data_IF_261871818542
#
_entry.id   IF_261871818542
#
_cell.length_a   1.000
_cell.length_b   1.000
_cell.length_c   1.000
_cell.angle_alpha   90.00
_cell.angle_beta   90.00
_cell.angle_gamma   90.00
#
_symmetry.space_group_name_H-M   'P 1'
#
loop_
_entity.id
_entity.type
_entity.pdbx_description
1 polymer ?
#
# COMPACT_ATOMS: atom_id res chain seq x y z
N UNK A 1 20.31 9.67 -6.74
CA UNK A 1 19.23 9.89 -7.12
C UNK A 1 18.73 11.23 -6.91
N UNK A 2 17.51 11.53 -7.18
CA UNK A 2 16.98 12.98 -6.37
C UNK A 2 16.16 13.08 -5.52
N UNK A 3 16.23 13.59 -4.53
CA UNK A 3 15.43 13.11 -3.27
C UNK A 3 14.26 13.61 -3.74
N UNK A 4 13.24 13.09 -3.06
CA UNK A 4 11.64 12.86 -3.22
C UNK A 4 10.92 13.21 -4.37
N UNK A 5 11.92 12.61 -5.87
CA UNK A 5 11.80 12.73 -7.26
C UNK A 5 10.79 11.04 -7.46
N UNK A 6 10.78 10.06 -6.69
CA UNK A 6 10.55 8.92 -6.62
C UNK A 6 9.21 8.81 -6.26
N UNK A 7 9.10 9.46 -5.11
CA UNK A 7 7.29 9.37 -4.69
C UNK A 7 6.52 10.31 -5.62
N UNK A 8 6.91 11.64 -6.30
CA UNK A 8 6.42 12.31 -7.16
C UNK A 8 6.11 11.55 -8.13
N UNK A 9 6.77 10.48 -8.53
CA UNK A 9 6.89 9.73 -9.92
C UNK A 9 6.17 8.60 -9.89
N UNK A 10 5.72 7.84 -8.08
CA UNK A 10 4.92 6.91 -7.81
C UNK A 10 3.48 7.71 -8.19
N UNK A 11 3.21 8.64 -7.37
CA UNK A 11 1.89 9.29 -8.09
C UNK A 11 1.77 9.28 -8.95
N UNK A 12 2.39 10.09 -10.03
CA UNK A 12 2.17 10.55 -11.30
C UNK A 12 1.52 8.89 -12.27
N UNK A 13 2.49 8.06 -11.82
CA UNK A 13 2.16 6.44 -12.32
C UNK A 13 1.01 6.09 -12.32
N UNK A 14 0.84 5.82 -10.19
CA UNK A 14 -0.29 4.92 -10.28
C UNK A 14 -1.56 5.59 -10.60
N UNK A 15 -1.33 6.96 -10.33
CA UNK A 15 -3.12 7.80 -10.28
C UNK A 15 -3.24 7.88 -11.63
N UNK A 16 -2.37 7.94 -12.64
CA UNK A 16 -2.49 8.27 -14.07
C UNK A 16 -3.35 6.76 -14.77
N UNK A 17 -2.36 5.62 -14.24
CA UNK A 17 -2.33 4.59 -14.38
C UNK A 17 -3.40 3.68 -14.73
N UNK A 18 -3.58 3.07 -12.96
CA UNK A 18 -4.76 2.50 -12.19
C UNK A 18 -6.20 2.44 -12.71
N UNK A 19 -6.56 2.13 -13.18
CA UNK A 19 -7.72 2.00 -14.05
C UNK A 19 -8.54 1.26 -14.58
N UNK A 20 -9.39 0.68 -14.74
CA UNK A 20 -10.53 -0.45 -15.86
C UNK A 20 -9.65 -1.82 -15.59
N UNK A 21 -8.95 -2.10 -14.28
CA UNK A 21 -8.65 -3.54 -13.97
C UNK A 21 -7.11 -3.66 -14.38
N UNK A 22 -6.41 -2.36 -15.06
CA UNK A 22 -5.06 -2.29 -15.83
C UNK A 22 -4.33 -1.01 -14.73
N UNK A 23 -2.79 -1.05 -15.28
CA UNK A 23 -2.24 0.09 -14.65
C UNK A 23 -0.61 -0.75 -14.49
N UNK A 24 0.59 0.48 -14.02
CA UNK A 24 1.35 -0.02 -13.38
C UNK A 24 1.86 0.58 -12.19
N UNK A 25 1.98 -0.93 -10.89
CA UNK A 25 2.46 -0.24 -10.35
C UNK A 25 3.85 0.28 -10.06
N UNK A 26 3.80 1.89 -9.49
CA UNK A 26 5.13 1.88 -8.99
C UNK A 26 5.75 1.67 -7.39
N UNK A 27 6.77 1.17 -7.44
CA UNK A 27 7.23 0.66 -6.00
C UNK A 27 8.63 1.72 -5.90
N UNK A 28 8.72 2.38 -4.75
CA UNK A 28 10.01 3.03 -4.58
C UNK A 28 10.78 2.12 -3.49
N UNK A 29 11.72 2.01 -3.95
CA UNK A 29 12.91 1.70 -3.46
C UNK A 29 14.10 2.65 -2.72
N UNK A 30 14.39 2.08 -1.35
CA UNK A 30 15.69 2.39 -0.66
C UNK A 30 16.80 2.59 -1.68
N UNK A 31 17.01 1.25 -2.17
CA UNK A 31 18.33 0.85 -3.15
C UNK A 31 18.38 -0.25 -3.54
N UNK A 32 19.84 -0.64 -3.59
CA UNK A 32 19.93 -1.94 -4.70
C UNK A 32 19.87 -3.11 -3.97
N UNK A 33 19.83 -2.78 -2.41
CA UNK A 33 19.67 -3.95 -1.39
C UNK A 33 18.03 -4.48 -1.70
N UNK A 34 17.63 -3.45 -1.40
CA UNK A 34 16.11 -4.14 -1.56
C UNK A 34 15.45 -5.22 -2.55
N UNK A 35 14.70 -6.08 -2.04
CA UNK A 35 14.28 -7.45 -2.76
C UNK A 35 13.53 -7.06 -4.18
N UNK A 36 13.23 -6.13 -4.77
CA UNK A 36 12.32 -5.18 -5.57
C UNK A 36 13.51 -5.11 -7.12
N UNK A 37 14.78 -4.90 -6.29
CA UNK A 37 16.03 -4.72 -7.19
C UNK A 37 16.87 -5.64 -7.14
N UNK A 38 16.93 -6.20 -5.85
CA UNK A 38 18.50 -7.14 -5.62
C UNK A 38 17.96 -8.90 -6.55
N UNK A 39 16.49 -9.23 -6.31
CA UNK A 39 15.79 -10.20 -6.83
C UNK A 39 14.79 -9.61 -6.90
N UNK A 40 14.41 -9.24 -8.54
CA UNK A 40 13.22 -8.73 -8.68
C UNK A 40 12.83 -9.75 -9.41
N UNK A 41 11.14 -10.29 -9.14
CA UNK A 41 10.35 -10.62 -9.41
C UNK A 41 10.13 -10.86 -11.19
N UNK A 42 9.82 -11.46 -11.76
CA UNK A 42 9.55 -11.77 -13.13
C UNK A 42 8.82 -10.71 -14.23
N UNK A 43 7.90 -10.35 -13.70
CA UNK A 43 6.52 -9.21 -13.69
C UNK A 43 7.23 -7.70 -13.30
N UNK A 44 8.27 -7.59 -12.86
CA UNK A 44 9.19 -6.38 -12.39
C UNK A 44 9.71 -5.89 -13.21
N UNK A 45 10.20 -4.57 -13.72
CA UNK A 45 10.67 -3.52 -14.78
C UNK A 45 11.41 -2.65 -13.60
N UNK A 46 13.24 -2.82 -13.45
CA UNK A 46 13.39 -1.73 -12.38
C UNK A 46 13.74 -0.58 -13.17
N UNK A 47 13.60 0.49 -12.60
CA UNK A 47 13.80 1.61 -13.05
C UNK A 47 14.32 2.51 -12.62
N UNK A 48 16.20 2.69 -13.00
CA UNK A 48 16.97 3.46 -12.11
C UNK A 48 17.44 4.38 -12.40
N UNK A 49 17.19 5.13 -11.60
CA UNK A 49 17.86 7.15 -11.38
C UNK A 49 19.02 7.14 -11.47
N UNK A 50 20.07 7.44 -12.32
CA UNK A 50 21.31 7.48 -12.35
C UNK A 50 21.86 8.84 -12.83
N UNK A 51 23.09 9.45 -12.26
CA UNK A 51 23.57 10.30 -12.51
C UNK A 51 23.56 10.97 -13.87
N UNK A 52 23.34 11.95 -14.21
CA UNK A 52 23.46 13.15 -15.84
C UNK A 52 24.23 12.71 -16.96
N UNK A 53 25.59 12.52 -16.16
CA UNK A 53 26.78 12.24 -16.41
C UNK A 53 27.52 11.02 -16.15
N UNK A 54 26.64 10.14 -16.25
CA UNK A 54 27.44 8.89 -15.98
C UNK A 54 27.50 8.47 -17.33
N UNK A 55 28.72 7.89 -17.54
CA UNK A 55 28.98 6.85 -18.97
C UNK A 55 28.72 5.77 -18.50
N UNK A 56 28.41 5.01 -17.65
CA UNK A 56 27.87 3.52 -16.92
C UNK A 56 26.61 3.30 -17.80
N UNK A 57 26.76 2.84 -19.04
CA UNK A 57 25.50 2.35 -19.57
C UNK A 57 25.38 1.00 -18.84
N UNK A 58 26.63 0.06 -18.32
CA UNK A 58 26.05 -1.36 -18.16
C UNK A 58 25.49 -1.46 -16.99
N UNK A 59 24.33 -2.20 -17.34
CA UNK A 59 23.26 -3.05 -16.28
C UNK A 59 24.03 -3.64 -14.88
N UNK A 60 23.88 -2.80 -13.72
CA UNK A 60 24.26 -3.36 -12.64
C UNK A 60 23.95 -4.21 -11.97
N UNK A 61 22.99 -5.20 -12.19
CA UNK A 61 22.67 -6.51 -11.45
C UNK A 61 22.06 -7.33 -12.46
N UNK A 62 21.39 -8.66 -11.31
CA UNK A 62 20.66 -9.42 -12.05
C UNK A 62 19.38 -9.37 -12.70
N UNK A 63 19.28 -8.40 -12.44
CA UNK A 63 17.51 -7.93 -12.70
C UNK A 63 17.46 -7.81 -14.25
N UNK A 64 16.59 -8.98 -14.67
CA UNK A 64 15.99 -9.77 -16.04
C UNK A 64 15.33 -8.35 -17.04
N UNK A 65 14.96 -7.01 -16.26
CA UNK A 65 14.28 -6.12 -16.86
C UNK A 65 14.94 -5.08 -15.93
N UNK A 66 16.00 -4.17 -16.55
CA UNK A 66 16.11 -2.77 -16.09
C UNK A 66 16.28 -1.67 -17.23
N UNK A 67 15.48 -0.47 -16.99
CA UNK A 67 15.90 0.92 -17.57
C UNK A 67 16.47 1.74 -16.56
N UNK A 68 17.55 2.22 -17.20
CA UNK A 68 18.47 3.17 -16.69
C UNK A 68 18.21 4.60 -17.65
N UNK A 69 17.99 5.67 -16.03
CA UNK A 69 17.35 6.95 -16.31
C UNK A 69 18.48 8.20 -16.26
N UNK A 70 19.19 8.82 -16.77
CA UNK A 70 19.40 9.93 -16.44
C UNK A 70 18.88 10.91 -16.92
N UNK A 71 19.69 12.19 -16.73
CA UNK A 71 19.28 13.54 -16.62
C UNK A 71 18.99 14.77 -15.48
N UNK A 72 19.03 15.85 -16.03
CA UNK A 72 18.62 17.03 -14.90
C UNK A 72 16.86 16.94 -14.59
N UNK A 73 16.89 17.47 -13.34
CA UNK A 73 15.17 17.27 -12.93
C UNK A 73 14.09 17.79 -13.70
N UNK A 74 14.34 18.82 -14.33
CA UNK A 74 13.29 18.71 -15.48
C UNK A 74 13.12 18.28 -16.84
N UNK A 75 14.55 17.39 -16.94
CA UNK A 75 13.90 16.23 -18.01
C UNK A 75 13.17 15.49 -17.38
N UNK A 76 14.00 14.79 -16.52
CA UNK A 76 12.98 13.87 -15.24
C UNK A 76 11.42 13.59 -15.88
N UNK A 77 11.33 15.18 -15.00
CA UNK A 77 9.23 15.61 -14.64
C UNK A 77 8.65 15.07 -16.53
N UNK A 78 9.56 15.76 -17.19
CA UNK A 78 8.93 15.64 -18.93
C UNK A 78 8.93 14.45 -19.19
N UNK A 79 10.18 13.46 -18.95
CA UNK A 79 9.92 12.45 -19.48
C UNK A 79 8.87 11.29 -18.45
N UNK A 80 8.72 11.46 -17.18
CA UNK A 80 8.04 10.67 -16.70
C UNK A 80 6.64 10.74 -17.08
N UNK A 81 6.25 11.82 -17.41
CA UNK A 81 4.73 12.82 -17.70
C UNK A 81 4.66 12.24 -19.14
N UNK A 82 5.67 11.98 -20.06
CA UNK A 82 5.39 11.56 -21.77
C UNK A 82 5.06 10.45 -21.61
N UNK A 83 6.30 9.21 -20.74
CA UNK A 83 6.13 7.92 -20.38
C UNK A 83 4.69 7.61 -19.50
N UNK A 84 4.11 7.84 -19.10
CA UNK A 84 3.07 7.88 -17.81
C UNK A 84 1.70 7.71 -19.04
N UNK A 85 2.04 9.00 -20.25
CA UNK A 85 0.85 9.33 -21.24
C UNK A 85 0.72 7.82 -21.55
N UNK A 86 2.03 7.48 -22.58
CA UNK A 86 2.02 6.61 -23.37
C UNK A 86 1.73 5.18 -22.71
N UNK A 87 2.17 4.99 -21.73
CA UNK A 87 1.62 3.90 -21.07
C UNK A 87 -0.19 3.38 -21.28
N UNK A 88 -0.09 4.82 -20.45
CA UNK A 88 -2.31 5.19 -20.48
C UNK A 88 -2.60 4.52 -21.96
N UNK A 89 -1.88 5.50 -22.89
CA UNK A 89 -2.10 5.04 -24.56
C UNK A 89 -2.51 3.36 -24.67
N UNK A 90 -1.59 3.14 -24.17
CA UNK A 90 -0.91 1.23 -24.65
C UNK A 90 -1.64 0.71 -23.72
N UNK A 91 -2.22 1.19 -22.78
CA UNK A 91 -3.03 0.22 -21.87
C UNK A 91 -4.90 0.67 -22.09
N UNK A 92 -5.23 1.30 -23.43
CA UNK A 92 -6.57 2.06 -23.24
C UNK A 92 -7.30 2.25 -22.34
N UNK A 93 -6.55 3.12 -21.57
CA UNK A 93 -6.95 4.18 -20.66
C UNK A 93 -6.68 5.94 -20.61
N UNK A 94 -7.47 6.36 -19.82
CA UNK A 94 -7.48 7.57 -19.85
C UNK A 94 -6.70 7.97 -18.68
N UNK A 95 -5.04 8.81 -19.06
CA UNK A 95 -4.44 9.23 -17.99
C UNK A 95 -4.86 10.39 -17.08
N UNK A 96 -5.69 10.95 -17.51
CA UNK A 96 -5.61 12.32 -17.35
C UNK A 96 -6.98 12.31 -16.18
N UNK A 97 -7.97 11.36 -16.16
CA UNK A 97 -8.96 11.67 -15.25
C UNK A 97 -8.51 10.48 -14.00
N UNK A 98 -9.45 10.51 -13.07
CA UNK A 98 -9.17 9.92 -11.47
C UNK A 98 -10.51 9.56 -10.94
N UNK A 99 -11.18 8.37 -12.09
CA UNK A 99 -12.95 8.18 -11.57
C UNK A 99 -12.53 7.60 -9.83
N UNK A 100 -12.13 6.93 -9.19
CA UNK A 100 -12.16 6.13 -8.10
C UNK A 100 -11.80 6.95 -7.17
N UNK A 101 -10.99 8.22 -6.54
CA UNK A 101 -10.88 8.60 -5.83
C UNK A 101 -12.00 9.21 -5.05
N UNK A 102 -13.30 9.75 -6.21
CA UNK A 102 -14.50 9.90 -5.44
C UNK A 102 -15.44 9.01 -4.89
N UNK A 103 -15.15 7.65 -5.02
CA UNK A 103 -15.96 6.79 -4.41
C UNK A 103 -15.76 6.51 -2.70
N UNK A 104 -13.90 6.38 -2.63
CA UNK A 104 -13.55 6.37 -1.55
C UNK A 104 -13.95 7.81 -0.49
N UNK A 105 -14.03 8.97 -1.04
CA UNK A 105 -14.80 9.93 -0.55
C UNK A 105 -16.29 10.06 0.15
N UNK A 106 -16.50 9.28 -0.88
CA UNK A 106 -18.32 9.60 -1.33
C UNK A 106 -18.51 8.18 0.20
N UNK A 107 -17.60 7.05 0.63
CA UNK A 107 -18.32 6.06 1.64
C UNK A 107 -17.56 6.75 2.89
N UNK A 108 -16.36 7.27 3.06
CA UNK A 108 -16.00 7.85 4.05
C UNK A 108 -17.36 8.44 4.78
N UNK A 109 -17.78 9.34 4.01
CA UNK A 109 -18.55 10.80 4.61
C UNK A 109 -20.34 9.51 4.71
N UNK A 110 -20.75 8.58 4.15
CA UNK A 110 -21.48 7.48 4.51
C UNK A 110 -21.35 6.88 5.54
N UNK A 111 -20.30 6.49 5.92
CA UNK A 111 -19.33 6.47 7.14
C UNK A 111 -19.21 7.26 8.67
N UNK A 112 -19.18 8.50 8.12
CA UNK A 112 -19.45 9.83 9.06
C UNK A 112 -20.92 9.94 9.63
N UNK A 113 -21.91 9.93 8.66
CA UNK A 113 -22.91 9.74 8.55
C UNK A 113 -23.83 8.89 9.52
N UNK A 114 -23.10 7.69 9.67
CA UNK A 114 -23.59 6.83 10.51
C UNK A 114 -23.06 6.48 11.86
N UNK A 115 -22.09 7.47 11.89
CA UNK A 115 -21.45 7.33 13.39
C UNK A 115 -20.65 6.26 13.91
N UNK A 116 -19.72 6.44 14.46
CA UNK A 116 -18.71 5.71 14.93
C UNK A 116 -18.85 3.97 15.48
N UNK A 117 -20.24 4.01 16.01
CA UNK A 117 -20.58 2.57 16.03
C UNK A 117 -21.19 1.93 14.81
N UNK A 118 -20.66 1.65 13.52
CA UNK A 118 -20.54 1.39 12.27
C UNK A 118 -19.52 0.51 11.90
N UNK A 119 -18.49 0.38 12.90
CA UNK A 119 -17.46 -0.66 12.16
C UNK A 119 -17.84 -1.77 12.74
N UNK A 120 -17.55 -2.93 11.53
CA UNK A 120 -17.69 -4.66 11.25
C UNK A 120 -17.28 -4.93 12.96
N UNK A 121 -17.86 -6.18 13.37
CA UNK A 121 -17.05 -6.53 14.76
C UNK A 121 -15.63 -7.03 14.19
N UNK A 122 -14.67 -7.33 15.42
CA UNK A 122 -13.54 -7.79 15.00
C UNK A 122 -13.40 -9.37 14.79
N UNK A 123 -12.91 -9.54 13.85
CA UNK A 123 -13.34 -11.09 14.12
C UNK A 123 -12.15 -11.80 15.28
N UNK A 124 -11.55 -11.08 16.17
CA UNK A 124 -10.57 -11.30 16.89
C UNK A 124 -9.82 -10.19 17.94
N UNK A 125 -9.48 -10.66 19.23
CA UNK A 125 -8.53 -9.22 19.24
C UNK A 125 -7.41 -10.95 19.85
N UNK A 126 -6.42 -9.99 19.59
CA UNK A 126 -4.76 -10.89 20.21
C UNK A 126 -4.01 -9.22 20.57
N UNK A 127 -4.36 -9.61 22.29
CA UNK A 127 -3.23 -8.38 22.37
C UNK A 127 -3.90 -7.18 22.66
N UNK A 128 -3.18 -6.10 21.99
CA UNK A 128 -3.72 -4.77 21.62
C UNK A 128 -4.42 -4.29 20.65
N UNK A 129 -4.07 -5.69 19.78
CA UNK A 129 -4.92 -5.24 18.03
C UNK A 129 -6.24 -5.71 17.97
N UNK A 130 -6.90 -5.60 17.58
CA UNK A 130 -8.46 -5.83 17.09
C UNK A 130 -8.25 -6.18 15.31
N UNK A 131 -8.64 -7.68 15.08
CA UNK A 131 -8.48 -7.90 14.16
C UNK A 131 -9.44 -7.95 12.99
N UNK A 132 -9.60 -7.95 11.46
CA UNK A 132 -11.20 -7.56 10.83
C UNK A 132 -10.56 -8.22 9.83
N UNK A 133 -11.62 -8.90 9.13
CA UNK A 133 -11.40 -9.35 7.67
C UNK A 133 -12.50 -8.34 6.86
N UNK A 134 -12.06 -7.99 5.43
CA UNK A 134 -12.62 -7.16 4.39
C UNK A 134 -12.53 -7.73 3.25
N UNK A 135 -13.63 -7.79 2.30
CA UNK A 135 -13.07 -8.29 0.92
C UNK A 135 -13.08 -9.87 1.00
N UNK A 136 -13.57 -10.31 -0.09
CA UNK A 136 -13.70 -12.08 -0.87
C UNK A 136 -14.69 -12.66 0.67
N UNK A 137 -15.81 -12.44 0.99
CA UNK A 137 -16.70 -13.27 1.82
C UNK A 137 -16.30 -13.11 3.28
N UNK A 138 -15.32 -12.54 3.63
CA UNK A 138 -14.33 -12.41 4.67
C UNK A 138 -14.09 -14.03 5.53
N UNK A 139 -14.18 -14.80 3.95
CA UNK A 139 -13.49 -16.36 4.39
C UNK A 139 -12.24 -16.43 4.78
N UNK A 140 -11.78 -16.10 3.53
CA UNK A 140 -10.16 -15.87 3.81
C UNK A 140 -9.06 -15.63 4.98
N UNK A 141 -9.67 -15.20 6.07
CA UNK A 141 -9.43 -15.02 7.24
C UNK A 141 -9.56 -16.50 7.96
N UNK A 142 -10.06 -17.31 7.89
CA UNK A 142 -10.28 -18.60 8.60
C UNK A 142 -10.20 -18.72 9.88
N UNK A 143 -10.08 -19.36 10.80
CA UNK A 143 -9.73 -19.51 12.26
C UNK A 143 -8.80 -18.61 13.00
N UNK A 144 -8.13 -17.81 12.13
CA UNK A 144 -7.31 -16.84 12.60
C UNK A 144 -7.24 -16.15 13.60
N UNK A 145 -6.61 -16.43 14.56
CA UNK A 145 -6.94 -15.21 16.33
C UNK A 145 -5.82 -14.54 16.15
N UNK A 146 -4.83 -14.73 16.27
CA UNK A 146 -3.50 -13.97 16.47
C UNK A 146 -2.84 -13.25 14.80
N UNK A 147 -2.25 -11.74 15.64
CA UNK A 147 -1.96 -11.00 14.78
C UNK A 147 -0.58 -11.69 13.37
N UNK A 148 -0.07 -12.74 13.43
CA UNK A 148 0.81 -13.67 12.87
C UNK A 148 0.32 -14.35 11.54
N UNK A 149 -0.78 -14.99 12.15
CA UNK A 149 -1.51 -16.27 11.80
C UNK A 149 -3.03 -15.68 10.49
N UNK A 150 -3.40 -13.90 10.91
CA UNK A 150 -3.75 -13.16 10.00
C UNK A 150 -3.29 -12.47 9.31
N UNK A 151 -1.89 -12.49 9.39
CA UNK A 151 -1.06 -11.94 8.05
C UNK A 151 -0.78 -13.13 7.03
N UNK A 152 -0.12 -14.28 7.65
CA UNK A 152 -0.06 -15.25 7.39
C UNK A 152 -1.17 -15.89 5.91
N UNK A 153 -3.07 -15.57 6.85
CA UNK A 153 -4.03 -15.59 6.24
C UNK A 153 -3.78 -15.07 4.40
N UNK A 154 -4.00 -13.68 5.13
CA UNK A 154 -3.68 -12.75 4.32
C UNK A 154 -2.86 -13.09 2.82
N UNK A 155 -1.69 -13.36 2.81
CA UNK A 155 -0.51 -13.19 2.36
C UNK A 155 -0.87 -15.31 1.31
N UNK A 156 -1.41 -16.09 2.02
CA UNK A 156 -2.27 -16.96 1.09
C UNK A 156 -2.88 -16.10 0.01
N UNK A 157 -3.78 -14.95 0.35
CA UNK A 157 -4.12 -14.97 -0.78
C UNK A 157 -3.87 -13.81 -1.92
N UNK A 158 -1.95 -13.60 -2.14
CA UNK A 158 -0.92 -13.50 -2.83
C UNK A 158 -0.50 -14.26 -3.85
N UNK A 159 -1.65 -13.32 -5.36
CA UNK A 159 -0.60 -14.27 -6.56
C UNK A 159 0.59 -13.81 -6.64
N UNK A 160 0.99 -15.56 -6.46
CA UNK A 160 2.50 -15.94 -6.98
C UNK A 160 3.38 -14.87 -8.30
N UNK A 161 2.63 -14.98 -9.24
CA UNK A 161 2.64 -14.15 -10.30
C UNK A 161 2.85 -12.97 -10.60
N UNK A 162 1.56 -12.01 -9.94
CA UNK A 162 1.70 -10.81 -10.19
C UNK A 162 1.10 -10.41 -9.03
N UNK A 163 1.06 -10.78 -7.92
CA UNK A 163 0.67 -10.28 -6.52
C UNK A 163 1.34 -9.26 -6.07
N UNK A 164 0.91 -8.49 -5.11
CA UNK A 164 1.71 -7.52 -4.50
C UNK A 164 1.08 -7.44 -2.94
N UNK A 165 1.48 -6.41 -2.13
CA UNK A 165 1.29 -5.93 -0.71
C UNK A 165 0.95 -5.16 -0.66
N UNK A 166 0.22 -4.45 -0.12
CA UNK A 166 -0.25 -2.70 0.80
C UNK A 166 -0.22 -2.75 1.15
N UNK A 167 0.99 -1.94 2.04
CA UNK A 167 0.77 -1.30 3.50
C UNK A 167 0.02 -0.38 3.84
N UNK A 168 -0.90 0.30 4.30
CA UNK A 168 -1.84 1.50 4.42
C UNK A 168 -1.87 1.90 6.00
N UNK A 169 -0.91 2.46 6.39
CA UNK A 169 -0.80 3.00 7.82
C UNK A 169 -1.62 4.34 7.73
N UNK A 170 -2.68 4.20 8.66
CA UNK A 170 -3.51 5.64 9.57
C UNK A 170 -3.00 5.92 10.70
N UNK A 171 -1.71 6.31 10.84
CA UNK A 171 -0.99 6.61 11.71
C UNK A 171 -0.58 7.80 11.99
N UNK A 172 0.73 8.15 12.82
CA UNK A 172 1.80 9.26 12.80
C UNK A 172 2.74 9.39 11.96
N UNK A 173 2.66 9.54 10.80
CA UNK A 173 3.78 9.26 10.46
C UNK A 173 5.10 10.18 10.62
N UNK A 174 5.18 11.14 11.57
CA UNK A 174 6.43 11.65 12.40
C UNK A 174 6.67 10.76 13.64
N UNK A 175 5.93 10.26 14.36
CA UNK A 175 5.98 9.14 15.19
C UNK A 175 6.40 8.14 15.18
N UNK A 176 5.66 7.66 13.73
CA UNK A 176 5.59 6.40 13.87
C UNK A 176 6.53 5.92 12.33
N UNK A 177 7.33 6.65 11.83
CA UNK A 177 8.06 6.46 10.85
C UNK A 177 8.68 5.71 10.59
N UNK A 178 8.89 4.87 11.43
CA UNK A 178 10.06 3.71 11.46
C UNK A 178 9.12 2.08 10.61
N UNK A 179 7.97 2.33 11.00
CA UNK A 179 6.78 1.18 10.43
C UNK A 179 6.96 1.39 8.74
N UNK A 180 7.39 2.26 8.29
CA UNK A 180 7.63 2.41 6.81
C UNK A 180 8.56 1.31 6.61
N UNK A 181 9.49 1.10 7.33
CA UNK A 181 10.62 -0.19 7.25
C UNK A 181 10.26 -1.29 7.09
N UNK A 182 8.86 -2.25 7.51
CA UNK A 182 8.25 -2.86 7.63
C UNK A 182 8.27 -3.38 6.13
N UNK A 183 8.39 -2.74 4.91
CA UNK A 183 8.47 -2.66 3.75
C UNK A 183 9.39 -4.04 3.11
N UNK A 184 10.42 -3.85 3.28
CA UNK A 184 11.78 -5.04 3.15
C UNK A 184 11.39 -6.36 3.67
N UNK A 185 11.08 -6.33 4.99
CA UNK A 185 11.36 -7.65 5.39
C UNK A 185 9.96 -8.28 4.87
N UNK A 186 8.77 -7.75 4.72
CA UNK A 186 7.45 -8.02 3.97
C UNK A 186 7.78 -8.57 2.64
N UNK A 187 8.74 -8.08 1.86
CA UNK A 187 9.06 -8.33 0.80
C UNK A 187 9.66 -9.60 0.58
N UNK A 188 11.18 -9.35 1.34
CA UNK A 188 11.76 -10.59 1.79
C UNK A 188 10.66 -12.04 1.92
N UNK A 189 9.67 -11.88 2.84
CA UNK A 189 9.03 -12.85 3.19
C UNK A 189 7.86 -13.21 1.98
N UNK A 190 7.31 -12.34 1.54
CA UNK A 190 6.23 -12.64 0.50
C UNK A 190 7.15 -13.01 -1.50
N UNK A 191 8.26 -12.54 -1.16
CA UNK A 191 8.52 -12.64 -2.73
C UNK A 191 8.09 -12.13 -3.63
N UNK A 192 7.51 -11.09 -2.97
CA UNK A 192 6.54 -10.06 -3.77
C UNK A 192 6.42 -8.62 -3.93
N UNK A 193 6.68 -8.03 -4.79
CA UNK A 193 6.72 -6.22 -4.25
C UNK A 193 5.86 -6.16 -3.08
N UNK A 194 6.02 -4.76 -2.56
CA UNK A 194 5.11 -4.18 -1.59
C UNK A 194 5.24 -3.22 -1.33
N UNK A 195 4.30 -2.51 -1.40
CA UNK A 195 4.17 -0.39 -1.40
C UNK A 195 3.67 -0.84 -0.08
N UNK A 196 4.34 0.91 0.64
CA UNK A 196 3.51 1.45 1.55
C UNK A 196 3.52 2.51 1.57
N UNK A 197 2.08 3.01 2.37
CA UNK A 197 1.02 4.23 2.34
C UNK A 197 0.72 5.13 3.55
N UNK A 198 1.44 5.89 4.14
CA UNK A 198 0.38 7.01 5.11
C UNK A 198 -1.04 7.69 4.42
N UNK A 199 -2.13 6.83 4.98
CA UNK A 199 -3.28 7.93 4.91
C UNK A 199 -3.42 9.07 6.14
N UNK A 200 -3.87 9.86 5.07
CA UNK A 200 -4.85 9.63 4.14
C UNK A 200 -4.03 10.00 2.79
N UNK A 201 -2.89 10.14 2.89
CA UNK A 201 -2.34 10.49 1.52
C UNK A 201 -1.83 9.63 0.07
N UNK A 202 -1.92 8.26 0.85
CA UNK A 202 -1.69 7.49 -0.45
C UNK A 202 -2.91 7.36 -0.74
N UNK A 203 -4.13 8.03 -0.82
CA UNK A 203 -5.70 8.36 -0.86
C UNK A 203 -5.69 8.58 -2.85
N UNK A 204 -4.47 9.65 -3.09
CA UNK A 204 -4.40 10.52 -3.82
C UNK A 204 -2.98 10.06 -4.46
N UNK A 205 -2.09 8.99 -4.15
CA UNK A 205 -1.44 8.53 -5.13
C UNK A 205 -1.74 6.90 -5.38
N UNK A 206 -1.68 5.99 -4.89
CA UNK A 206 -1.62 4.98 -4.84
C UNK A 206 -2.95 4.26 -4.73
N UNK A 207 -3.58 4.79 -4.20
CA UNK A 207 -5.34 4.46 -3.72
C UNK A 207 -6.35 4.45 -5.10
N UNK A 208 -5.74 5.47 -6.40
CA UNK A 208 -6.15 5.25 -7.49
C UNK A 208 -6.04 3.88 -8.05
N UNK A 209 -4.66 3.10 -8.30
CA UNK A 209 -4.17 2.14 -8.61
C UNK A 209 -4.76 0.85 -7.54
N UNK A 210 -4.69 0.92 -6.32
CA UNK A 210 -5.06 -0.13 -5.15
C UNK A 210 -7.03 -0.69 -5.83
N UNK A 211 -7.92 0.83 -6.41
CA UNK A 211 -9.10 0.10 -6.13
C UNK A 211 -9.64 0.08 -8.02
N UNK A 212 -8.53 0.68 -8.74
CA UNK A 212 -8.95 1.10 -10.30
C UNK A 212 -8.04 -0.36 -11.22
N UNK A 213 -7.18 -0.56 -10.82
CA UNK A 213 -5.82 -1.28 -11.19
C UNK A 213 -6.33 -2.71 -11.09
N UNK A 214 -4.90 -3.77 -11.59
CA UNK A 214 -5.52 -5.03 -11.34
C UNK A 214 -6.08 -5.94 -10.30
N UNK A 215 -6.80 -6.57 -9.89
CA UNK A 215 -7.30 -7.48 -8.83
C UNK A 215 -6.29 -8.42 -8.49
N UNK A 216 -4.87 -8.09 -8.71
CA UNK A 216 -3.80 -8.59 -7.54
C UNK A 216 -3.61 -8.38 -6.46
N UNK A 217 -3.69 -7.13 -5.99
CA UNK A 217 -3.14 -6.33 -4.79
C UNK A 217 -3.94 -7.48 -3.05
N UNK A 218 -3.17 -7.38 -2.25
CA UNK A 218 -3.50 -8.17 -0.46
C UNK A 218 -3.44 -7.19 0.16
N UNK A 219 -4.43 -6.67 0.90
CA UNK A 219 -4.34 -4.90 1.94
C UNK A 219 -3.95 -5.36 3.10
N UNK A 220 -2.87 -4.91 3.37
CA UNK A 220 -2.92 -4.51 5.44
C UNK A 220 -3.23 -2.84 5.54
N UNK A 221 -4.09 -3.23 6.52
CA UNK A 221 -4.49 -1.80 6.89
C UNK A 221 -4.34 -1.31 7.95
N UNK A 222 -3.21 -0.80 8.85
CA UNK A 222 -2.80 -0.52 10.41
C UNK A 222 -3.95 0.85 10.43
N UNK A 223 -4.77 0.81 11.48
CA UNK A 223 -5.18 2.06 12.50
C UNK A 223 -4.99 1.85 13.80
N UNK A 224 -5.28 3.18 14.64
CA UNK A 224 -5.44 3.34 15.90
C UNK A 224 -6.55 3.78 16.52
N UNK A 225 -6.55 3.68 17.99
CA UNK A 225 -7.21 4.65 18.88
C UNK A 225 -5.91 5.89 18.90
N UNK A 226 -6.68 6.82 18.82
CA UNK A 226 -6.06 8.27 19.35
C UNK A 226 -5.75 7.93 20.64
N UNK A 227 -4.76 8.99 20.78
CA UNK A 227 -4.14 9.33 22.11
C UNK A 227 -4.45 10.18 22.42
N UNK A 228 -5.16 11.31 21.94
CA UNK A 228 -5.98 12.57 21.99
C UNK A 228 -7.23 12.54 20.37
N UNK A 229 -8.13 12.84 21.01
CA UNK A 229 -9.20 12.94 19.98
C UNK A 229 -9.76 14.39 20.28
N UNK A 230 -9.68 15.15 19.35
CA UNK A 230 -10.07 16.51 19.19
C UNK A 230 -11.47 16.89 18.53
N UNK A 231 -11.89 17.39 19.40
CA UNK A 231 -13.56 18.02 18.80
C UNK A 231 -13.23 18.99 17.49
N UNK A 232 -13.90 19.20 16.53
CA UNK A 232 -13.71 19.68 15.31
C UNK A 232 -14.68 20.90 15.17
N UNK A 233 -14.48 21.96 15.45
CA UNK A 233 -15.44 23.39 15.56
C UNK A 233 -16.73 23.43 14.53
N UNK A 234 -17.90 22.91 15.73
CA UNK A 234 -19.31 22.62 14.22
C UNK A 234 -19.42 21.63 13.44
N UNK A 235 -18.72 20.52 13.89
CA UNK A 235 -18.79 19.11 13.49
C UNK A 235 -19.68 18.04 14.84
N UNK A 236 -20.20 17.86 14.09
CA UNK A 236 -20.66 16.42 15.41
C UNK A 236 -19.95 15.23 15.34
N UNK A 237 -18.58 15.43 14.97
CA UNK A 237 -17.75 14.16 14.87
C UNK A 237 -16.52 15.04 15.36
N UNK A 238 -15.27 14.07 15.67
CA UNK A 238 -13.99 13.88 16.20
C UNK A 238 -13.20 14.04 14.95
N UNK A 239 -11.56 14.21 14.92
CA UNK A 239 -10.45 14.01 13.96
C UNK A 239 -10.29 12.58 14.13
N UNK A 240 -10.66 12.02 15.12
CA UNK A 240 -10.38 10.74 15.24
C UNK A 240 -11.49 9.87 14.35
N UNK A 241 -12.67 10.35 14.74
CA UNK A 241 -14.25 10.04 13.90
C UNK A 241 -13.57 10.22 12.18
N UNK A 242 -13.34 11.46 11.84
CA UNK A 242 -12.76 11.32 10.71
C UNK A 242 -11.72 10.77 10.10
N UNK A 243 -10.71 10.18 10.69
CA UNK A 243 -9.50 9.59 9.55
C UNK A 243 -9.86 8.07 10.32
N UNK A 244 -11.20 7.55 11.08
CA UNK A 244 -11.29 6.55 11.19
C UNK A 244 -12.39 6.05 10.10
N UNK A 245 -13.09 7.58 9.58
CA UNK A 245 -14.30 7.38 8.52
C UNK A 245 -13.12 6.71 6.92
N UNK A 246 -12.20 7.71 7.05
CA UNK A 246 -11.18 7.59 5.68
C UNK A 246 -10.98 6.28 5.76
N UNK A 247 -10.20 5.53 6.68
CA UNK A 247 -9.91 4.75 6.62
C UNK A 247 -10.80 3.58 6.21
N UNK A 248 -12.27 3.19 6.85
CA UNK A 248 -12.87 2.31 6.84
C UNK A 248 -13.53 2.73 5.53
N UNK A 249 -13.87 3.57 5.04
CA UNK A 249 -14.67 3.93 3.35
C UNK A 249 -13.10 3.27 2.59
N UNK A 250 -12.12 3.56 2.72
CA UNK A 250 -11.35 2.90 2.06
C UNK A 250 -11.01 1.76 1.95
N UNK A 251 -11.36 0.94 3.17
CA UNK A 251 -11.28 -0.35 2.98
C UNK A 251 -12.62 -1.23 2.61
N UNK A 252 -13.69 -0.63 2.71
CA UNK A 252 -15.14 -1.08 2.12
C UNK A 252 -14.90 -0.87 0.40
N UNK A 253 -14.47 0.16 0.11
CA UNK A 253 -14.31 0.31 -1.61
C UNK A 253 -13.43 -0.71 -1.68
N UNK A 254 -12.12 -1.09 -1.11
CA UNK A 254 -11.49 -2.44 -1.71
C UNK A 254 -12.49 -3.90 -1.37
N UNK A 255 -12.99 -3.98 -0.22
CA UNK A 255 -13.81 -5.08 -0.57
C UNK A 255 -15.05 -5.44 -1.02
N UNK A 256 -15.30 -4.42 -1.59
CA UNK A 256 -16.60 -4.32 -2.76
C UNK A 256 -16.04 -4.39 -3.78
N UNK A 257 -14.51 -4.21 -4.25
CA UNK A 257 -14.25 -4.74 -5.23
C UNK A 257 -13.32 -6.29 -5.41
N UNK A 258 -13.76 -7.22 -4.11
CA UNK A 258 -13.68 -8.49 -3.69
C UNK A 258 -11.90 -8.29 -3.52
N UNK A 259 -11.31 -6.93 -3.09
CA UNK A 259 -10.40 -7.00 -2.52
C UNK A 259 -10.00 -7.83 -1.17
N UNK A 260 -8.99 -8.22 -1.00
CA UNK A 260 -8.46 -9.31 0.68
C UNK A 260 -8.18 -7.42 1.57
N UNK A 261 -8.76 -7.45 2.83
CA UNK A 261 -8.08 -6.09 3.12
C UNK A 261 -8.53 -6.86 4.65
N UNK A 262 -7.12 -6.69 5.44
CA UNK A 262 -6.84 -7.20 7.08
C UNK A 262 -6.50 -5.62 7.55
N UNK A 263 -7.56 -5.36 8.12
CA UNK A 263 -7.50 -4.33 9.32
C UNK A 263 -6.82 -4.64 10.20
N UNK A 264 -5.69 -4.07 11.26
CA UNK A 264 -5.38 -4.30 12.10
C UNK A 264 -5.79 -2.91 13.20
N UNK A 265 -6.50 -2.99 13.83
CA UNK A 265 -6.72 -1.93 14.80
C UNK A 265 -6.03 -2.12 16.08
N UNK A 266 -5.25 -1.18 16.27
CA UNK A 266 -4.24 -0.74 17.62
C UNK A 266 -5.37 0.23 18.74
N UNK A 267 -5.55 -0.79 20.01
CA UNK A 267 -6.55 -0.44 20.70
C UNK A 267 -5.82 -0.27 22.18
N UNK A 268 -4.39 0.02 21.86
CA UNK A 268 -3.54 0.88 22.46
C UNK A 268 -2.38 0.58 21.33
N UNK A 269 -2.18 2.37 21.29
CA UNK A 269 -1.34 2.85 20.17
C UNK A 269 0.06 2.29 20.40
N UNK A 270 0.69 1.74 21.15
CA UNK A 270 2.33 2.08 21.81
C UNK A 270 2.25 0.33 21.74
N UNK A 271 1.74 -0.22 22.64
CA UNK A 271 1.73 -1.93 22.72
C UNK A 271 1.23 -2.37 21.51
N UNK A 272 -0.25 -1.93 20.76
CA UNK A 272 -0.21 -2.58 19.35
C UNK A 272 0.97 -2.73 18.75
N UNK A 273 1.58 -1.23 18.00
CA UNK A 273 2.13 -0.98 17.18
C UNK A 273 3.71 -1.52 17.30
N UNK A 274 3.96 -2.08 18.84
CA UNK A 274 5.23 -2.80 18.92
C UNK A 274 4.57 -4.32 18.67
N UNK A 275 3.89 -4.97 18.91
CA UNK A 275 3.43 -6.55 18.75
C UNK A 275 3.15 -6.62 16.98
N UNK A 276 2.60 -5.59 16.35
CA UNK A 276 2.47 -5.27 15.00
C UNK A 276 4.02 -5.77 14.84
N UNK A 277 4.85 -4.63 15.09
CA UNK A 277 6.32 -4.68 14.19
C UNK A 277 6.85 -5.78 14.85
N UNK A 278 6.82 -6.53 15.86
CA UNK A 278 7.27 -7.97 16.01
C UNK A 278 6.73 -8.74 15.02
N UNK A 279 5.54 -9.04 14.55
CA UNK A 279 4.98 -9.96 13.62
C UNK A 279 5.24 -9.54 12.31
N UNK A 280 5.95 -8.40 11.84
CA UNK A 280 6.27 -8.21 10.73
C UNK A 280 7.81 -8.49 10.35
N UNK A 281 8.15 -7.89 11.29
CA UNK A 281 10.00 -9.38 11.22
C UNK A 281 10.00 -10.45 11.99
N UNK A 282 9.09 -11.58 12.37
CA UNK A 282 9.19 -12.07 12.18
C UNK A 282 9.11 -13.05 10.86
N UNK A 283 10.32 -13.37 10.67
CA UNK A 283 10.90 -14.23 9.18
C UNK A 283 10.25 -15.61 9.70
N UNK A 284 8.98 -16.44 9.51
CA UNK A 284 8.08 -17.25 9.56
C UNK A 284 9.27 -18.63 9.34
N UNK A 285 10.08 -18.86 10.32
CA UNK A 285 11.35 -19.99 10.10
C UNK A 285 10.32 -22.06 10.53
N UNK A 286 9.73 -21.99 9.71
CA UNK A 286 9.96 -23.72 9.06
C UNK A 286 8.81 -24.24 8.33
N UNK A 287 9.34 -24.47 6.83
CA UNK A 287 9.26 -25.32 5.97
C UNK A 287 10.18 -26.37 5.20
N UNK A 288 11.31 -26.75 5.48
CA UNK A 288 12.20 -26.67 4.51
C UNK A 288 11.50 -27.80 3.42
N UNK A 289 11.82 -27.42 2.42
CA UNK A 289 11.89 -28.75 0.99
C UNK A 289 13.35 -28.75 0.64
N UNK A 290 13.88 -29.86 1.43
CA UNK A 290 15.46 -30.88 0.78
C UNK A 290 15.13 -31.23 -0.78
#
# INVERSE_FOLDING_TARGET
>A
GIVGFADWAEQLIAESTGKNGTGVLPVVAGGDDDPEVKWPADDITVARLVASDSDDDEPSGDAASEVRVGGALGAQLLLWEVATAVAGRLLDINPFDQPDVESAKKAARELLDQGTGSAAAAAATDGAVEIRALGGDGSWLGDAQTVPAALDALFAQLDESRGYVAVMAYLDRLGDADLAQCRVPLARRTERPVTFGWGPRFLHSTGQFHKGGPAVGVYLQVTAAPKEDLAIPGRDFTFGDFIASQAGGDAAVLADHGRPVLQLHLTDHDAGLAQLREALSSSTPEGGRG
#
